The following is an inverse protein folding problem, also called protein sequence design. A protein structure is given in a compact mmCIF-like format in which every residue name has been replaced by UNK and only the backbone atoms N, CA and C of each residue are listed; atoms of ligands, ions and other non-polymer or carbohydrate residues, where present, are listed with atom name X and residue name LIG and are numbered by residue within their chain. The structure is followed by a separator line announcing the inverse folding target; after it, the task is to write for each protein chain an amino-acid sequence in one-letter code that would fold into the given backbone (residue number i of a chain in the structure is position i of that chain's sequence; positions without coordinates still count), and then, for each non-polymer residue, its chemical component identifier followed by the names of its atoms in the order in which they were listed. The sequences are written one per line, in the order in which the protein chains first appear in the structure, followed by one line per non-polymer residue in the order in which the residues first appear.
data_IF_095644866831
#
_entry.id   IF_095644866831
#
_cell.length_a   1.000
_cell.length_b   1.000
_cell.length_c   1.000
_cell.angle_alpha   90.00
_cell.angle_beta   90.00
_cell.angle_gamma   90.00
#
_symmetry.space_group_name_H-M   'P 1'
#
loop_
_entity.id
_entity.type
_entity.pdbx_description
1 polymer ?
#
# COMPACT_ATOMS: atom_id res chain seq x y z
N UNK A 1 -71.38 22.35 19.73
CA UNK A 1 -70.89 21.96 20.52
C UNK A 1 -69.73 20.65 19.55
N UNK A 2 -69.03 21.00 18.89
CA UNK A 2 -68.58 19.97 18.33
C UNK A 2 -66.88 19.93 18.65
N UNK A 3 -66.34 18.72 19.21
CA UNK A 3 -64.97 18.73 19.60
C UNK A 3 -63.92 18.61 18.20
N UNK A 4 -63.09 19.51 17.51
CA UNK A 4 -62.08 18.68 17.07
C UNK A 4 -61.43 18.05 17.46
N UNK A 5 -60.92 17.44 17.02
CA UNK A 5 -59.85 16.07 16.83
C UNK A 5 -58.93 16.40 16.11
N UNK A 6 -57.50 17.22 17.20
CA UNK A 6 -56.57 17.80 16.24
C UNK A 6 -55.36 16.19 16.06
N UNK A 7 -55.51 15.96 15.05
CA UNK A 7 -54.50 14.80 14.15
C UNK A 7 -52.65 15.54 14.55
N UNK A 8 -52.05 15.01 15.48
CA UNK A 8 -50.74 15.19 15.55
C UNK A 8 -50.07 14.23 14.50
N UNK A 9 -49.22 15.19 13.12
CA UNK A 9 -48.62 14.32 12.35
C UNK A 9 -47.19 13.78 13.30
N UNK A 10 -46.48 12.97 13.05
CA UNK A 10 -45.67 12.28 13.31
C UNK A 10 -44.61 12.89 12.92
N UNK A 11 -43.44 13.92 13.43
CA UNK A 11 -42.27 13.90 13.09
C UNK A 11 -41.07 13.21 12.57
N UNK A 12 -40.64 13.28 11.47
CA UNK A 12 -40.26 12.01 11.14
C UNK A 12 -38.97 12.58 11.07
N UNK A 13 -38.01 12.86 12.19
CA UNK A 13 -36.89 12.74 12.37
C UNK A 13 -36.04 11.33 11.72
N UNK A 14 -36.61 10.34 10.92
CA UNK A 14 -35.74 9.21 10.51
C UNK A 14 -34.44 9.59 10.11
N UNK A 15 -33.32 9.74 11.40
CA UNK A 15 -31.70 9.71 11.71
C UNK A 15 -32.08 8.47 10.39
N UNK A 16 -31.32 9.00 9.20
CA UNK A 16 -30.85 7.80 8.70
C UNK A 16 -29.49 6.95 8.75
N UNK A 17 -29.82 6.00 9.93
CA UNK A 17 -28.80 5.14 10.24
C UNK A 17 -28.10 4.61 9.14
N UNK A 18 -26.91 5.17 8.99
CA UNK A 18 -26.11 4.28 7.79
C UNK A 18 -25.55 3.24 8.48
N UNK A 19 -25.64 2.11 6.96
CA UNK A 19 -25.64 0.93 7.15
C UNK A 19 -23.86 0.86 8.09
N UNK A 20 -23.68 0.74 9.52
CA UNK A 20 -22.39 0.26 9.98
C UNK A 20 -22.07 -1.34 9.67
N UNK A 21 -22.99 -1.74 9.14
CA UNK A 21 -22.97 -3.34 9.04
C UNK A 21 -22.94 -4.01 7.98
N UNK A 22 -22.09 -3.41 6.57
CA UNK A 22 -21.80 -3.72 5.71
C UNK A 22 -20.19 -4.36 5.60
N UNK A 23 -20.20 -5.43 6.12
CA UNK A 23 -18.97 -6.08 5.75
C UNK A 23 -18.35 -6.59 4.70
N UNK A 24 -17.07 -6.41 4.51
CA UNK A 24 -15.74 -6.53 3.16
C UNK A 24 -15.13 -7.59 3.64
N UNK A 25 -15.12 -8.53 2.54
CA UNK A 25 -14.35 -9.85 2.75
C UNK A 25 -13.04 -9.60 2.00
N UNK A 26 -11.63 -9.48 2.06
CA UNK A 26 -10.42 -9.69 1.38
C UNK A 26 -10.45 -10.45 0.46
N UNK A 27 -9.51 -10.61 -0.52
CA UNK A 27 -9.27 -11.55 -1.76
C UNK A 27 -8.24 -12.57 -0.81
N UNK A 28 -7.73 -12.19 0.05
CA UNK A 28 -6.25 -12.37 0.53
C UNK A 28 -6.37 -13.07 1.57
N UNK A 29 -6.19 -14.94 1.58
CA UNK A 29 -6.65 -15.64 2.58
C UNK A 29 -5.48 -16.33 2.88
N UNK A 30 -4.16 -16.08 3.34
CA UNK A 30 -3.18 -16.52 2.88
C UNK A 30 -3.28 -17.56 4.60
N UNK A 31 -3.57 -18.84 4.57
CA UNK A 31 -3.33 -19.80 5.91
C UNK A 31 -4.52 -19.66 6.61
N UNK A 32 -4.98 -18.88 6.65
CA UNK A 32 -6.56 -18.56 7.14
C UNK A 32 -7.62 -19.85 7.30
N UNK A 33 -8.13 -20.29 8.54
CA UNK A 33 -8.76 -21.28 8.32
C UNK A 33 -10.02 -20.56 8.44
N UNK A 34 -11.02 -21.58 7.61
CA UNK A 34 -12.78 -21.35 7.10
C UNK A 34 -13.43 -21.01 8.13
N UNK A 35 -14.19 -19.72 7.79
CA UNK A 35 -14.70 -19.41 9.13
C UNK A 35 -14.32 -18.77 10.26
N UNK A 36 -13.04 -17.99 9.99
CA UNK A 36 -12.27 -17.92 10.96
C UNK A 36 -12.96 -16.36 11.24
N UNK A 37 -13.34 -15.53 11.90
CA UNK A 37 -14.02 -14.21 12.48
C UNK A 37 -12.76 -13.53 12.93
N UNK A 38 -11.71 -12.55 13.08
CA UNK A 38 -11.07 -11.29 14.05
C UNK A 38 -9.91 -11.62 13.56
N UNK A 39 -8.84 -10.78 13.96
CA UNK A 39 -7.61 -10.56 13.40
C UNK A 39 -7.08 -12.36 13.45
N UNK A 40 -6.03 -12.85 12.53
CA UNK A 40 -5.93 -13.89 12.23
C UNK A 40 -3.80 -13.44 11.67
N UNK A 41 -2.67 -14.22 12.05
CA UNK A 41 -1.54 -14.29 11.78
C UNK A 41 -1.35 -14.99 10.49
N UNK A 42 -0.78 -14.39 9.54
CA UNK A 42 -0.73 -14.74 8.28
C UNK A 42 1.31 -14.49 8.35
N UNK A 43 1.87 -15.37 7.88
CA UNK A 43 3.36 -15.49 7.61
C UNK A 43 3.41 -15.44 5.53
N UNK A 44 3.77 -14.61 5.14
CA UNK A 44 3.73 -14.14 3.97
C UNK A 44 5.30 -14.52 3.71
N UNK A 45 5.94 -15.37 2.57
CA UNK A 45 6.77 -15.92 2.17
C UNK A 45 7.50 -14.97 0.90
N UNK A 46 8.54 -14.10 1.46
CA UNK A 46 8.90 -13.34 -0.13
C UNK A 46 10.24 -14.08 -0.79
N UNK A 47 10.21 -13.96 -1.91
CA UNK A 47 11.40 -14.76 -2.72
C UNK A 47 12.08 -13.72 -3.27
N UNK A 48 13.25 -13.20 -2.58
CA UNK A 48 14.28 -12.50 -3.20
C UNK A 48 14.85 -12.68 -4.20
N UNK A 49 15.44 -12.27 -5.42
CA UNK A 49 16.32 -12.50 -6.22
C UNK A 49 17.72 -13.17 -5.57
N UNK A 50 18.84 -13.93 -6.09
CA UNK A 50 20.09 -13.66 -5.54
C UNK A 50 20.71 -12.49 -5.71
N UNK A 51 21.66 -11.94 -4.82
CA UNK A 51 22.36 -10.87 -4.53
C UNK A 51 23.27 -10.75 -5.96
N UNK A 52 23.27 -9.75 -6.77
CA UNK A 52 24.36 -9.22 -8.03
C UNK A 52 25.71 -8.97 -7.22
N UNK A 53 26.05 -9.86 -8.08
CA UNK A 53 28.08 -9.76 -8.04
C UNK A 53 28.51 -8.96 -7.93
N UNK A 54 27.96 -7.60 -7.65
CA UNK A 54 28.49 -6.29 -8.32
C UNK A 54 27.83 -5.19 -6.85
N UNK A 55 27.24 -5.81 -5.74
CA UNK A 55 26.74 -5.20 -4.61
C UNK A 55 27.25 -5.58 -3.58
N UNK A 56 28.75 -4.42 -3.52
CA UNK A 56 29.56 -4.41 -2.42
C UNK A 56 28.71 -3.50 -0.98
N UNK A 57 27.30 -4.59 -0.68
CA UNK A 57 26.63 -4.40 0.36
C UNK A 57 27.49 -5.12 1.47
N UNK A 58 28.05 -4.43 2.76
CA UNK A 58 28.41 -4.63 3.89
C UNK A 58 27.76 -6.14 4.84
N UNK A 59 28.74 -6.81 4.47
CA UNK A 59 27.97 -8.49 5.04
C UNK A 59 28.75 -8.00 6.72
N UNK A 60 28.11 -7.84 7.53
CA UNK A 60 28.25 -7.90 9.27
C UNK A 60 27.52 -9.57 9.17
N UNK A 61 28.16 -10.52 8.80
CA UNK A 61 27.95 -11.91 9.68
C UNK A 61 28.71 -12.90 8.91
N UNK A 62 30.19 -13.49 10.13
CA UNK A 62 30.56 -14.77 9.97
C UNK A 62 30.79 -15.12 8.73
N UNK A 63 32.25 -15.54 8.53
CA UNK A 63 32.83 -16.53 8.24
C UNK A 63 32.08 -18.07 7.24
N UNK A 64 31.64 -18.45 6.24
CA UNK A 64 31.98 -19.67 5.61
C UNK A 64 32.33 -19.53 4.24
N UNK A 65 33.80 -20.64 4.41
CA UNK A 65 34.25 -20.41 3.15
C UNK A 65 33.99 -20.81 1.62
N UNK A 66 34.42 -20.01 0.54
CA UNK A 66 34.96 -20.08 -0.17
C UNK A 66 34.61 -21.73 -1.03
N UNK A 67 33.23 -22.09 -2.17
CA UNK A 67 34.01 -23.48 -2.79
C UNK A 67 32.96 -22.54 -4.02
N UNK A 68 34.28 -22.56 -5.43
CA UNK A 68 33.51 -22.54 -6.45
C UNK A 68 32.88 -23.76 -7.36
N UNK A 69 31.90 -23.56 -7.78
CA UNK A 69 31.37 -24.77 -8.56
C UNK A 69 31.47 -24.29 -10.15
N UNK A 70 31.84 -24.53 -11.18
CA UNK A 70 32.13 -25.21 -12.23
C UNK A 70 30.72 -26.37 -12.56
N UNK A 71 30.18 -25.48 -13.49
CA UNK A 71 29.25 -26.58 -14.26
C UNK A 71 29.44 -27.33 -15.19
N UNK A 72 29.34 -28.66 -15.41
CA UNK A 72 29.00 -29.98 -15.85
C UNK A 72 27.76 -30.48 -15.38
N UNK A 73 27.10 -30.76 -16.35
CA UNK A 73 26.32 -31.84 -16.31
C UNK A 73 26.70 -33.34 -16.41
N UNK A 74 27.56 -33.99 -15.45
CA UNK A 74 27.80 -35.23 -15.27
C UNK A 74 27.06 -35.97 -14.02
N UNK A 75 25.81 -37.18 -15.00
CA UNK A 75 25.20 -37.57 -14.52
C UNK A 75 25.92 -38.91 -13.67
N UNK A 76 26.47 -39.46 -12.33
CA UNK A 76 26.96 -39.98 -11.42
C UNK A 76 26.54 -41.05 -11.25
N UNK A 77 26.74 -42.24 -11.71
CA UNK A 77 26.16 -43.76 -11.64
C UNK A 77 27.29 -44.51 -9.93
N UNK A 78 26.20 -44.67 -9.66
CA UNK A 78 27.17 -45.87 -8.01
C UNK A 78 28.15 -46.94 -9.15
N UNK A 79 28.57 -48.32 -8.21
CA UNK A 79 29.31 -48.68 -8.67
C UNK A 79 28.95 -50.10 -9.15
N UNK A 80 27.42 -50.20 -8.92
CA UNK A 80 26.98 -51.59 -9.81
C UNK A 80 25.44 -51.06 -11.44
N UNK A 81 26.04 -49.22 -11.25
CA UNK A 81 25.35 -48.48 -12.26
C UNK A 81 24.12 -47.74 -12.06
N UNK A 82 23.56 -47.66 -11.53
CA UNK A 82 22.51 -46.82 -10.90
C UNK A 82 22.33 -45.79 -10.31
N UNK A 83 22.01 -44.52 -11.06
CA UNK A 83 22.17 -43.35 -10.94
C UNK A 83 21.99 -42.63 -9.44
N UNK A 84 22.98 -42.21 -9.21
CA UNK A 84 23.08 -41.56 -7.99
C UNK A 84 22.11 -40.30 -8.05
N UNK A 85 21.02 -40.36 -7.92
CA UNK A 85 20.15 -39.38 -7.37
C UNK A 85 20.56 -38.40 -5.94
N UNK A 86 21.89 -37.77 -6.29
CA UNK A 86 22.07 -36.71 -5.89
C UNK A 86 21.21 -35.40 -5.44
N UNK A 87 20.37 -35.72 -3.96
CA UNK A 87 19.60 -34.72 -3.45
C UNK A 87 20.36 -33.49 -4.06
N UNK A 88 19.69 -32.64 -5.03
CA UNK A 88 20.08 -31.14 -5.40
C UNK A 88 20.05 -30.37 -4.28
N UNK A 89 21.20 -29.76 -3.65
CA UNK A 89 21.39 -28.99 -2.72
C UNK A 89 20.13 -27.82 -2.97
N UNK A 90 19.50 -28.01 -2.28
CA UNK A 90 18.68 -26.21 -2.67
C UNK A 90 19.83 -25.21 -2.20
N UNK A 91 20.05 -24.75 -3.55
CA UNK A 91 20.81 -23.45 -2.83
C UNK A 91 20.08 -22.67 -2.13
N UNK A 92 20.66 -22.01 -0.92
CA UNK A 92 19.99 -21.13 -0.15
C UNK A 92 19.08 -19.98 -0.82
N UNK A 93 17.92 -20.36 -0.61
CA UNK A 93 16.69 -19.94 -1.35
C UNK A 93 16.60 -18.80 -0.02
N UNK A 94 16.81 -16.91 -0.84
CA UNK A 94 17.06 -16.12 -0.10
C UNK A 94 15.76 -15.93 -0.21
N UNK A 95 14.79 -16.35 1.11
CA UNK A 95 13.77 -16.13 1.53
C UNK A 95 13.55 -15.50 2.84
N UNK A 96 12.57 -13.96 2.44
CA UNK A 96 12.34 -13.07 3.75
C UNK A 96 10.92 -13.76 4.10
N UNK A 97 10.90 -14.07 5.48
CA UNK A 97 9.50 -14.03 5.88
C UNK A 97 8.60 -12.84 6.33
N UNK A 98 7.55 -12.67 6.34
CA UNK A 98 6.94 -11.06 6.75
C UNK A 98 5.83 -11.99 7.73
N UNK A 99 5.85 -11.59 8.71
CA UNK A 99 4.30 -11.94 9.47
C UNK A 99 3.75 -10.61 9.77
N UNK A 100 2.40 -10.86 9.37
CA UNK A 100 1.24 -10.13 9.65
C UNK A 100 0.11 -10.32 10.03
N UNK A 101 -0.41 -9.38 11.28
CA UNK A 101 -2.02 -9.42 11.33
C UNK A 101 -2.72 -8.99 11.12
N UNK A 102 -3.82 -9.54 10.36
CA UNK A 102 -4.38 -8.91 9.63
C UNK A 102 -6.07 -9.98 9.60
N UNK A 103 -7.25 -9.04 9.67
CA UNK A 103 -8.73 -9.54 9.50
C UNK A 103 -8.77 -10.41 7.94
N UNK A 104 -9.73 -11.24 7.49
CA UNK A 104 -10.22 -11.64 6.21
C UNK A 104 -11.44 -10.94 5.88
N UNK A 105 -12.44 -10.67 7.05
CA UNK A 105 -13.70 -9.51 6.72
C UNK A 105 -13.86 -8.74 8.12
N UNK A 106 -14.01 -7.39 7.22
CA UNK A 106 -13.97 -6.36 8.23
C UNK A 106 -15.41 -5.29 8.07
N UNK A 107 -15.74 -4.31 8.69
CA UNK A 107 -16.82 -3.39 8.47
C UNK A 107 -16.08 -2.18 7.49
N UNK A 108 -16.68 -1.54 6.70
CA UNK A 108 -16.12 -0.63 5.57
C UNK A 108 -15.46 0.44 6.43
N UNK A 109 -15.71 0.92 7.51
CA UNK A 109 -14.34 1.78 8.54
C UNK A 109 -13.37 0.99 8.78
N UNK A 110 -12.87 -0.38 9.24
CA UNK A 110 -11.89 -1.02 9.15
C UNK A 110 -11.37 -1.87 8.07
N UNK A 111 -11.63 -1.45 6.75
CA UNK A 111 -10.83 -2.36 5.93
C UNK A 111 -8.89 -2.02 6.04
N UNK A 112 -8.73 -0.90 6.46
CA UNK A 112 -7.27 -1.30 6.60
C UNK A 112 -6.78 -2.16 7.31
N UNK A 113 -7.46 -3.07 8.04
CA UNK A 113 -7.44 -4.20 9.26
C UNK A 113 -6.98 -5.40 8.00
N UNK A 114 -7.42 -5.27 6.73
CA UNK A 114 -7.51 -6.47 6.02
C UNK A 114 -6.18 -6.23 4.74
N UNK A 115 -5.58 -7.58 4.31
CA UNK A 115 -4.28 -7.11 3.21
C UNK A 115 -4.94 -6.95 2.22
N UNK A 116 -4.82 -6.38 1.18
CA UNK A 116 -5.70 -6.37 0.02
C UNK A 116 -4.61 -6.28 -1.56
N UNK A 117 -5.07 -7.22 -2.29
CA UNK A 117 -4.17 -7.92 -3.58
C UNK A 117 -3.49 -6.24 -4.38
N UNK A 118 -3.83 -4.95 -3.99
CA UNK A 118 -3.05 -4.04 -4.86
C UNK A 118 -1.78 -3.92 -4.01
N UNK A 119 -2.17 -4.09 -2.12
CA UNK A 119 -0.95 -3.85 -1.13
C UNK A 119 -0.03 -4.69 -1.46
N UNK A 120 -0.11 -6.35 -2.24
CA UNK A 120 0.84 -6.87 -2.50
C UNK A 120 1.81 -7.37 -3.57
N UNK A 121 0.51 -6.16 -4.80
CA UNK A 121 1.44 -5.97 -6.25
C UNK A 121 2.37 -4.76 -5.83
N UNK A 122 1.64 -3.56 -5.16
CA UNK A 122 2.89 -2.31 -4.72
C UNK A 122 4.15 -3.06 -4.04
N UNK A 123 3.65 -4.20 -3.03
CA UNK A 123 5.18 -4.98 -2.10
C UNK A 123 6.25 -5.75 -3.21
N UNK A 124 5.61 -6.06 -3.92
CA UNK A 124 6.30 -6.92 -5.34
C UNK A 124 7.08 -5.66 -6.14
N UNK A 125 6.45 -4.62 -6.42
CA UNK A 125 7.26 -3.60 -7.64
C UNK A 125 8.16 -2.99 -5.96
N UNK A 126 8.00 -2.12 -4.83
CA UNK A 126 9.13 -2.16 -3.81
C UNK A 126 9.96 -3.05 -3.58
N UNK A 127 10.15 -4.23 -3.74
CA UNK A 127 10.86 -5.44 -3.92
C UNK A 127 11.75 -5.12 -4.98
N UNK A 128 11.05 -5.39 -5.87
CA UNK A 128 11.80 -4.94 -7.24
C UNK A 128 12.87 -3.99 -7.48
N UNK A 129 12.38 -2.32 -6.82
CA UNK A 129 13.00 -1.41 -7.33
C UNK A 129 14.67 -1.73 -6.44
N UNK A 130 14.09 -2.39 -4.74
CA UNK A 130 15.17 -2.48 -4.01
C UNK A 130 15.98 -3.40 -4.78
N UNK A 131 15.59 -4.53 -5.21
CA UNK A 131 16.74 -5.32 -5.89
C UNK A 131 17.71 -5.28 -7.38
N UNK A 132 16.88 -4.06 -7.87
CA UNK A 132 17.18 -3.59 -9.12
C UNK A 132 18.00 -2.40 -9.02
N UNK A 133 17.68 -1.65 -8.05
CA UNK A 133 18.19 -0.20 -8.01
C UNK A 133 18.76 0.18 -6.72
N UNK A 134 19.46 1.64 -6.54
CA UNK A 134 19.00 1.96 -5.03
C UNK A 134 18.45 3.75 -4.71
N UNK A 135 17.47 3.49 -5.74
CA UNK A 135 16.81 4.38 -6.12
C UNK A 135 15.42 4.88 -4.56
N UNK A 136 15.51 3.80 -3.51
CA UNK A 136 14.97 3.76 -2.47
C UNK A 136 15.78 3.57 -1.45
N UNK A 137 17.20 3.37 -1.51
CA UNK A 137 17.92 3.25 -0.07
C UNK A 137 18.22 4.71 -0.11
N UNK A 138 18.30 4.88 1.16
CA UNK A 138 18.26 6.55 2.48
C UNK A 138 17.62 7.22 2.16
N UNK A 139 15.94 6.63 1.40
CA UNK A 139 15.12 8.21 1.20
C UNK A 139 14.06 8.21 2.75
N UNK A 140 13.63 8.99 2.62
CA UNK A 140 12.65 9.59 3.38
C UNK A 140 11.27 8.94 2.61
N UNK A 141 10.32 8.17 3.43
CA UNK A 141 9.11 8.02 2.64
C UNK A 141 8.33 8.19 3.60
N UNK A 142 6.78 8.22 2.88
CA UNK A 142 5.32 8.56 3.44
C UNK A 142 4.62 7.33 2.61
N UNK A 143 3.85 6.73 3.71
CA UNK A 143 2.98 5.53 3.14
C UNK A 143 1.14 6.34 3.75
N UNK A 144 0.67 6.52 2.74
CA UNK A 144 -0.67 7.14 2.69
C UNK A 144 -1.69 5.97 3.21
N UNK A 145 -2.75 5.82 3.70
CA UNK A 145 -3.62 4.92 4.03
C UNK A 145 -3.12 2.87 3.94
N UNK A 146 -2.16 3.23 4.98
CA UNK A 146 -1.53 2.05 5.08
C UNK A 146 -1.77 0.56 5.31
N UNK A 147 -2.83 0.60 6.42
CA UNK A 147 -3.64 -0.43 6.41
C UNK A 147 -2.82 -1.26 7.10
N UNK A 148 -2.63 -2.39 7.25
CA UNK A 148 -1.16 -3.33 7.89
C UNK A 148 -0.22 -2.69 7.60
N UNK A 149 0.80 -2.17 7.08
CA UNK A 149 1.73 -1.64 7.27
C UNK A 149 3.02 -2.20 6.73
N UNK A 150 2.28 -3.01 5.61
CA UNK A 150 2.91 -3.97 5.05
C UNK A 150 4.29 -3.79 4.13
N UNK A 151 3.63 -2.88 3.23
CA UNK A 151 4.85 -2.15 2.16
C UNK A 151 5.73 -1.22 3.20
N UNK A 152 5.40 -0.09 3.47
CA UNK A 152 6.18 0.36 4.36
C UNK A 152 7.48 -0.44 5.36
N UNK A 153 6.40 -1.73 6.06
CA UNK A 153 8.13 -2.49 6.46
C UNK A 153 8.72 -3.06 5.73
N UNK A 154 8.11 -3.56 4.59
CA UNK A 154 9.53 -3.89 3.53
C UNK A 154 10.24 -2.53 2.87
N UNK A 155 9.71 -1.61 2.81
CA UNK A 155 10.41 0.06 2.46
C UNK A 155 11.74 0.09 3.44
N UNK A 156 11.20 -0.63 4.56
CA UNK A 156 11.89 -0.04 6.07
C UNK A 156 13.70 -0.40 5.88
N UNK A 157 13.60 -1.53 5.24
CA UNK A 157 14.72 -2.28 5.09
C UNK A 157 15.89 -1.30 4.60
N UNK A 158 15.34 -0.45 3.50
CA UNK A 158 16.73 -0.04 2.98
C UNK A 158 16.35 2.03 3.28
N UNK A 159 14.99 1.99 3.34
CA UNK A 159 15.11 3.71 3.74
C UNK A 159 15.17 4.14 4.91
N UNK A 160 15.95 5.25 4.96
CA UNK A 160 16.56 5.99 6.12
C UNK A 160 15.25 5.90 7.41
N UNK A 161 13.97 6.81 6.74
CA UNK A 161 12.79 6.44 7.83
C UNK A 161 11.61 6.41 6.95
N UNK A 162 11.04 5.63 6.95
CA UNK A 162 9.49 5.70 7.06
C UNK A 162 8.26 5.80 7.98
N UNK A 163 7.51 6.63 7.20
CA UNK A 163 6.36 6.91 7.96
C UNK A 163 4.78 6.20 7.56
N UNK A 164 4.45 5.44 8.34
CA UNK A 164 3.17 4.39 7.58
C UNK A 164 2.43 5.41 8.58
N UNK A 165 1.20 5.45 7.80
CA UNK A 165 0.35 6.80 7.94
C UNK A 165 -1.03 5.68 7.49
N UNK A 166 -2.33 5.63 8.76
CA UNK A 166 -3.42 5.75 8.16
C UNK A 166 -4.63 6.49 9.53
N UNK A 167 -6.09 5.76 9.52
CA UNK A 167 -6.47 6.76 10.53
C UNK A 167 -7.39 5.72 11.37
N UNK A 168 -7.39 6.20 12.48
CA UNK A 168 -8.48 5.01 13.17
C UNK A 168 -7.87 4.49 14.31
N UNK A 169 -7.82 4.35 15.49
CA UNK A 169 -6.98 4.00 16.60
C UNK A 169 -6.76 2.22 16.46
N UNK A 170 -8.26 1.35 16.21
CA UNK A 170 -7.99 0.27 15.81
C UNK A 170 -6.67 -0.58 14.49
N UNK A 171 -6.99 0.52 13.28
CA UNK A 171 -5.81 0.24 12.28
C UNK A 171 -4.70 0.36 12.42
N UNK A 172 -4.29 1.74 13.62
CA UNK A 172 -3.00 2.18 14.01
C UNK A 172 -2.12 1.36 14.69
N UNK A 173 -2.89 0.90 15.62
CA UNK A 173 -2.58 -0.49 16.77
C UNK A 173 -2.51 -1.85 15.95
N UNK A 174 -3.09 -2.27 14.54
CA UNK A 174 -2.86 -3.30 14.39
C UNK A 174 -1.50 -2.88 13.39
N UNK A 175 -1.47 -1.87 12.99
CA UNK A 175 -0.19 -1.56 12.23
C UNK A 175 0.95 -1.84 12.84
N UNK A 176 1.11 -0.63 14.46
CA UNK A 176 2.07 -0.93 14.74
C UNK A 176 2.77 -2.22 15.36
N UNK A 177 2.01 -3.01 15.93
CA UNK A 177 2.10 -4.72 15.86
C UNK A 177 2.51 -5.28 14.82
N UNK A 178 2.34 -5.11 13.73
CA UNK A 178 3.14 -5.57 12.59
C UNK A 178 4.10 -4.86 12.41
N UNK A 179 4.62 -3.77 12.31
CA UNK A 179 6.05 -3.00 12.66
C UNK A 179 6.68 -3.99 13.75
N UNK A 180 6.74 -3.96 14.78
CA UNK A 180 7.47 -4.65 16.15
C UNK A 180 7.05 -6.32 15.76
N UNK A 181 6.07 -7.07 15.10
CA UNK A 181 6.37 -8.29 14.91
C UNK A 181 7.80 -8.45 13.92
N UNK A 182 7.97 -7.47 12.86
CA UNK A 182 8.90 -7.49 12.05
C UNK A 182 9.92 -6.74 12.07
N UNK A 183 10.44 -6.23 13.30
CA UNK A 183 11.54 -5.18 13.89
C UNK A 183 12.90 -5.86 13.30
N UNK A 184 13.19 -7.20 12.94
CA UNK A 184 14.01 -7.48 13.03
C UNK A 184 14.84 -7.73 11.46
N UNK A 185 13.86 -7.35 9.96
CA UNK A 185 13.98 -7.12 9.42
C UNK A 185 14.53 -5.98 8.91
N UNK A 186 14.52 -5.00 9.64
CA UNK A 186 15.00 -3.14 9.23
C UNK A 186 16.04 -2.97 10.16
N UNK A 187 16.87 -2.13 9.77
CA UNK A 187 17.68 -1.14 10.64
C UNK A 187 17.32 -0.04 11.37
N UNK A 188 16.59 -0.46 12.81
CA UNK A 188 16.63 -0.08 13.75
C UNK A 188 15.54 0.70 14.26
N UNK A 189 14.81 0.20 15.70
CA UNK A 189 13.49 1.08 15.59
C UNK A 189 13.06 2.29 15.34
N UNK A 190 13.81 3.32 15.32
CA UNK A 190 13.95 4.72 14.91
C UNK A 190 13.78 4.98 13.48
N UNK A 191 13.51 4.01 12.57
CA UNK A 191 13.33 3.98 11.27
C UNK A 191 12.02 3.96 10.77
N UNK A 192 11.13 3.58 11.39
CA UNK A 192 9.95 3.59 11.47
C UNK A 192 8.94 4.01 12.16
N UNK A 193 8.07 5.06 11.83
CA UNK A 193 6.87 5.63 12.20
C UNK A 193 5.54 5.05 12.23
N UNK A 194 4.37 5.10 12.96
CA UNK A 194 3.18 4.81 12.63
C UNK A 194 2.84 6.01 13.16
N UNK A 195 2.05 6.61 12.46
CA UNK A 195 1.50 8.18 12.55
C UNK A 195 0.05 7.94 11.91
N UNK A 196 -0.95 9.17 12.97
CA UNK A 196 -2.12 9.30 12.04
C UNK A 196 -1.71 10.61 11.22
N UNK A 197 -2.70 10.23 10.18
CA UNK A 197 -2.99 11.13 8.98
C UNK A 197 -4.42 10.60 8.64
N UNK A 198 -5.35 11.40 9.14
CA UNK A 198 -6.59 11.81 8.44
C UNK A 198 -6.73 12.73 7.11
N UNK A 199 -7.21 12.13 6.40
CA UNK A 199 -6.88 12.81 4.79
C UNK A 199 -8.24 14.21 5.05
N UNK A 200 -8.99 13.94 5.74
CA UNK A 200 -10.20 15.09 5.90
C UNK A 200 -9.47 16.61 6.80
N UNK A 201 -8.39 16.15 7.47
CA UNK A 201 -7.63 16.71 8.15
C UNK A 201 -7.10 17.95 7.25
N UNK A 202 -6.50 19.21 8.07
CA UNK A 202 -5.65 19.86 7.85
C UNK A 202 -4.33 19.25 7.75
N UNK A 203 -3.19 19.79 6.71
CA UNK A 203 -2.24 19.45 6.83
C UNK A 203 -1.02 21.36 6.92
N UNK A 204 -0.11 20.74 7.49
CA UNK A 204 -0.05 19.91 8.48
C UNK A 204 -0.48 19.74 9.15
N UNK A 205 -0.57 18.33 10.43
CA UNK A 205 -1.32 18.00 11.12
C UNK A 205 -1.18 19.42 12.06
N UNK A 206 -2.12 20.07 12.73
CA UNK A 206 -2.19 20.88 14.26
C UNK A 206 -2.15 20.05 15.38
N UNK A 207 -1.73 20.64 16.12
CA UNK A 207 -1.77 19.97 18.05
C UNK A 207 -2.76 20.49 18.10
N UNK A 208 -3.86 19.56 18.13
CA UNK A 208 -5.24 19.68 18.59
C UNK A 208 -4.97 18.73 20.20
N UNK A 209 -5.87 19.68 20.80
CA UNK A 209 -6.38 19.24 22.19
C UNK A 209 -7.05 17.90 22.13
N UNK A 210 -6.76 16.97 21.57
CA UNK A 210 -7.02 15.34 21.18
C UNK A 210 -7.19 14.80 22.56
N UNK A 211 -8.34 13.74 22.63
CA UNK A 211 -7.56 12.49 23.48
C UNK A 211 -6.95 12.18 23.40
N UNK A 212 -6.40 11.50 25.10
CA UNK A 212 -5.46 10.64 25.00
C UNK A 212 -4.52 9.70 24.08
N UNK A 213 -5.49 8.94 23.51
CA UNK A 213 -5.37 7.97 22.06
C UNK A 213 -4.61 8.56 21.16
N UNK A 214 -5.42 9.75 20.65
CA UNK A 214 -4.89 10.78 19.31
C UNK A 214 -3.99 10.99 19.47
N UNK A 215 -3.13 11.35 20.72
CA UNK A 215 -1.74 11.99 21.04
C UNK A 215 -0.92 10.90 20.55
N UNK A 216 -1.27 9.46 21.08
CA UNK A 216 -0.41 8.02 20.61
C UNK A 216 0.51 8.54 19.06
N UNK A 217 -0.41 8.61 18.06
CA UNK A 217 -0.09 8.46 16.98
C UNK A 217 0.12 10.08 16.33
N UNK A 218 0.24 11.08 16.78
CA UNK A 218 -0.01 12.19 16.44
C UNK A 218 1.78 12.43 16.11
N UNK A 219 1.72 13.00 14.76
CA UNK A 219 2.96 13.65 14.83
C UNK A 219 4.04 14.61 15.23
N UNK A 220 4.91 14.61 15.73
CA UNK A 220 5.49 15.66 16.41
C UNK A 220 6.46 17.01 15.56
N UNK A 221 6.66 17.83 15.85
CA UNK A 221 6.67 18.57 15.09
C UNK A 221 8.08 18.41 14.10
N UNK A 222 9.17 18.11 14.59
CA UNK A 222 10.52 17.40 14.23
C UNK A 222 9.90 16.71 13.37
N UNK A 223 8.76 15.51 13.20
CA UNK A 223 8.46 14.34 12.35
C UNK A 223 7.96 15.39 11.19
N UNK A 224 7.28 16.27 11.45
CA UNK A 224 6.34 16.83 10.69
C UNK A 224 7.36 17.47 9.50
N UNK A 225 8.52 18.21 10.48
CA UNK A 225 9.76 18.94 9.17
C UNK A 225 10.41 17.81 8.55
N UNK A 226 10.44 16.42 9.12
CA UNK A 226 11.05 15.34 8.36
C UNK A 226 9.85 14.77 6.66
N UNK A 227 8.36 14.85 7.40
CA UNK A 227 7.71 14.35 6.15
C UNK A 227 7.50 15.25 5.46
N UNK A 228 7.95 16.83 5.31
CA UNK A 228 8.20 17.78 4.24
C UNK A 228 9.21 17.31 3.67
N UNK A 229 10.34 16.38 3.78
CA UNK A 229 11.36 16.35 2.88
C UNK A 229 11.29 14.89 2.69
N UNK A 230 10.40 14.02 2.90
CA UNK A 230 9.99 12.49 2.16
C UNK A 230 9.77 12.76 0.46
N UNK A 231 10.79 12.34 -0.61
CA UNK A 231 10.31 12.20 -1.60
C UNK A 231 9.77 11.29 -2.18
N UNK A 232 9.22 10.18 -1.31
CA UNK A 232 8.63 9.02 -1.85
C UNK A 232 7.71 8.88 -1.04
N UNK A 233 6.67 8.66 -1.78
CA UNK A 233 5.39 8.62 -1.51
C UNK A 233 4.34 7.18 -1.56
N UNK A 234 4.09 6.24 -1.10
CA UNK A 234 3.69 4.97 -1.16
C UNK A 234 1.85 5.31 -1.23
N UNK A 235 0.99 4.44 -1.84
CA UNK A 235 -0.39 3.87 -1.83
C UNK A 235 -0.79 2.81 -2.16
N UNK A 236 -1.41 1.98 -1.33
CA UNK A 236 -2.20 1.19 -1.92
C UNK A 236 -3.76 0.73 -1.75
N UNK A 237 -4.72 0.30 -2.55
CA UNK A 237 -6.04 0.13 -2.63
C UNK A 237 -6.71 1.76 -1.77
N UNK A 238 -6.94 2.73 -1.98
CA UNK A 238 -7.34 3.47 -1.30
C UNK A 238 -8.48 4.11 -2.24
N UNK A 239 -8.28 4.02 -3.75
CA UNK A 239 -9.41 4.44 -4.01
C UNK A 239 -10.68 3.52 -4.44
N UNK A 240 -11.55 4.20 -3.39
CA UNK A 240 -12.98 2.93 -3.28
C UNK A 240 -14.16 3.36 -2.63
N UNK A 241 -13.66 4.95 -2.36
CA UNK A 241 -14.79 5.69 -2.10
C UNK A 241 -15.02 7.68 -2.53
N UNK A 242 -15.40 8.12 -3.42
CA UNK A 242 -15.59 9.34 -4.38
C UNK A 242 -15.28 10.40 -3.40
N UNK A 243 -15.51 10.62 -2.10
CA UNK A 243 -15.11 11.57 -0.83
C UNK A 243 -13.91 11.44 -0.23
N UNK A 244 -13.57 9.97 0.04
CA UNK A 244 -11.98 9.43 0.73
C UNK A 244 -10.96 9.96 -0.99
N UNK A 245 -11.43 9.51 -1.80
CA UNK A 245 -10.84 10.38 -3.01
C UNK A 245 -10.59 11.20 -3.13
N UNK A 246 -11.59 12.30 -3.13
CA UNK A 246 -11.15 13.53 -3.33
C UNK A 246 -10.48 14.19 -1.96
N UNK A 247 -10.77 13.68 -1.19
CA UNK A 247 -9.57 14.03 0.58
C UNK A 247 -8.16 13.61 -0.01
N UNK A 248 -8.03 12.50 -0.51
CA UNK A 248 -6.65 12.19 -0.49
C UNK A 248 -5.88 12.45 -1.61
N UNK A 249 -6.63 13.19 -2.89
CA UNK A 249 -5.54 14.11 -3.72
C UNK A 249 -5.96 15.57 -3.24
N UNK A 250 -6.64 16.04 -2.64
CA UNK A 250 -6.48 17.67 -1.94
C UNK A 250 -5.24 17.32 -0.85
N UNK A 251 -5.29 16.24 0.04
CA UNK A 251 -3.65 16.19 1.07
C UNK A 251 -2.34 15.86 0.09
N UNK A 252 -2.67 15.19 -0.94
CA UNK A 252 -1.58 14.55 -2.06
C UNK A 252 -1.35 16.27 -2.21
N UNK A 253 -2.22 16.91 -2.75
CA UNK A 253 -1.13 17.84 -3.73
C UNK A 253 -0.63 18.94 -2.54
N UNK A 254 -1.07 19.40 -1.04
CA UNK A 254 -0.68 19.58 -0.43
C UNK A 254 1.14 19.50 0.39
N UNK A 255 0.70 18.15 -0.26
CA UNK A 255 1.79 17.04 0.26
C UNK A 255 3.51 17.11 -0.61
N UNK A 256 2.88 17.04 -1.45
CA UNK A 256 3.56 17.53 -2.82
C UNK A 256 4.21 18.89 -3.45
N UNK A 257 3.18 19.88 -3.04
CA UNK A 257 3.42 21.28 -3.15
C UNK A 257 4.81 21.85 -2.37
N UNK A 258 4.95 20.88 -1.35
CA UNK A 258 6.37 21.59 -0.49
C UNK A 258 7.74 20.94 -1.15
N UNK A 259 7.85 20.26 -1.71
CA UNK A 259 8.83 19.38 -2.98
C UNK A 259 7.91 18.77 -3.92
N UNK A 260 8.44 19.62 -5.24
CA UNK A 260 7.46 19.03 -6.77
C UNK A 260 8.09 17.67 -7.01
N UNK A 261 9.50 17.11 -6.67
CA UNK A 261 10.26 16.26 -7.10
C UNK A 261 9.03 14.78 -6.44
N UNK A 262 8.69 15.22 -5.04
CA UNK A 262 7.83 14.08 -5.10
C UNK A 262 7.35 13.03 -5.54
N UNK A 263 7.16 11.84 -5.71
CA UNK A 263 6.79 10.41 -6.55
C UNK A 263 5.86 10.12 -5.42
N UNK A 264 4.97 9.85 -5.85
CA UNK A 264 3.64 8.53 -5.41
C UNK A 264 3.51 7.09 -6.26
N UNK A 265 3.80 6.19 -5.87
CA UNK A 265 3.83 4.99 -6.47
C UNK A 265 1.96 4.25 -5.55
N UNK A 266 1.61 4.57 -6.80
CA UNK A 266 -0.18 3.72 -6.41
C UNK A 266 -0.23 2.93 -7.00
N UNK A 267 -0.82 2.13 -6.34
CA UNK A 267 -1.65 0.94 -6.87
C UNK A 267 -2.78 0.66 -6.34
N UNK A 268 -3.48 0.05 -7.30
CA UNK A 268 -5.33 -0.17 -6.75
C UNK A 268 -5.89 -1.15 -7.48
N UNK A 269 -6.71 -1.19 -7.27
CA UNK A 269 -8.01 -2.72 -8.39
C UNK A 269 -8.90 -2.11 -9.06
N UNK A 270 -9.51 -2.02 -10.06
CA UNK A 270 -10.34 -1.47 -10.43
C UNK A 270 -11.87 -2.33 -9.91
N UNK A 271 -12.55 -1.82 -9.10
CA UNK A 271 -13.51 -2.16 -8.59
C UNK A 271 -15.12 -2.35 -9.65
N UNK A 272 -15.52 -3.33 -10.20
CA UNK A 272 -16.61 -2.93 -11.08
C UNK A 272 -18.20 -2.90 -10.41
N UNK A 273 -18.65 -2.21 -10.45
CA UNK A 273 -20.17 -2.18 -10.31
C UNK A 273 -21.20 -1.81 -11.40
N UNK A 274 -21.94 -2.63 -11.30
CA UNK A 274 -23.37 -2.55 -12.11
C UNK A 274 -24.23 -1.80 -11.44
N UNK A 275 -23.96 -0.74 -12.54
CA UNK A 275 -25.38 0.38 -12.37
C UNK A 275 -27.02 0.85 -13.19
N UNK A 276 -27.84 1.10 -12.35
CA UNK A 276 -28.93 0.89 -13.11
C UNK A 276 -28.92 2.13 -14.12
N UNK A 277 -28.19 3.61 -13.65
CA UNK A 277 -28.00 4.75 -14.58
C UNK A 277 -27.65 4.73 -16.09
N UNK A 278 -26.42 4.10 -15.75
CA UNK A 278 -25.37 3.64 -17.17
C UNK A 278 -26.14 2.23 -17.39
N UNK A 279 -26.99 0.90 -17.24
CA UNK A 279 -27.47 -0.44 -17.79
C UNK A 279 -26.34 -1.12 -17.45
N UNK A 280 -25.03 -0.73 -17.35
CA UNK A 280 -23.25 -1.47 -17.63
C UNK A 280 -22.82 -1.51 -16.28
N UNK A 281 -21.95 -2.51 -16.77
CA UNK A 281 -20.59 -2.70 -15.71
C UNK A 281 -19.61 -1.81 -15.88
N UNK A 282 -19.56 -0.66 -14.86
CA UNK A 282 -18.46 0.17 -14.48
C UNK A 282 -17.58 0.21 -13.64
N UNK A 283 -16.78 1.09 -13.50
CA UNK A 283 -15.66 1.30 -12.53
C UNK A 283 -15.58 2.66 -12.21
N UNK A 284 -16.48 3.24 -12.07
CA UNK A 284 -16.72 4.39 -11.46
C UNK A 284 -15.92 5.35 -10.28
N UNK A 285 -15.21 4.67 -9.27
CA UNK A 285 -13.92 5.24 -8.64
C UNK A 285 -13.14 5.35 -9.21
N UNK A 286 -12.55 4.40 -10.27
CA UNK A 286 -11.57 4.54 -11.74
C UNK A 286 -11.30 5.68 -12.25
N UNK A 287 -12.61 5.59 -12.77
CA UNK A 287 -13.38 7.09 -13.61
C UNK A 287 -13.00 8.23 -13.18
N UNK A 288 -13.10 8.35 -11.37
CA UNK A 288 -13.14 9.34 -10.87
C UNK A 288 -11.59 10.05 -10.43
N UNK A 289 -10.61 8.26 -10.00
CA UNK A 289 -9.61 8.34 -9.54
C UNK A 289 -8.90 9.12 -11.18
N UNK A 290 -9.24 8.42 -12.31
CA UNK A 290 -8.32 9.33 -13.82
C UNK A 290 -8.64 10.56 -13.88
N UNK A 291 -9.85 11.37 -13.41
CA UNK A 291 -10.30 12.88 -13.69
C UNK A 291 -9.23 13.69 -13.13
N UNK A 292 -8.62 12.97 -11.83
CA UNK A 292 -7.27 14.44 -11.17
C UNK A 292 -5.78 14.28 -12.29
N UNK A 293 -6.09 13.10 -13.33
CA UNK A 293 -4.48 13.39 -13.71
C UNK A 293 -5.26 13.53 -15.23
N UNK A 294 -3.74 14.24 -15.71
CA UNK A 294 -3.41 14.12 -17.39
C UNK A 294 -2.16 12.81 -17.28
N UNK A 295 -2.79 11.84 -18.28
CA UNK A 295 -1.99 10.49 -18.60
C UNK A 295 -1.49 10.84 -20.26
N UNK A 296 -0.15 10.48 -20.69
CA UNK A 296 0.34 10.61 -22.00
C UNK A 296 -0.29 10.30 -22.64
N UNK A 297 -1.35 9.15 -22.79
CA UNK A 297 -2.65 9.17 -23.90
C UNK A 297 -3.65 10.35 -24.08
N UNK A 298 -3.78 11.48 -23.28
CA UNK A 298 -4.87 12.27 -23.12
C UNK A 298 -4.07 13.26 -24.29
N UNK A 299 -2.97 13.35 -24.07
CA UNK A 299 -2.23 14.70 -25.03
C UNK A 299 -2.37 13.89 -26.76
N UNK A 300 -2.74 13.40 -26.96
CA UNK A 300 -3.02 12.55 -28.42
C UNK A 300 -4.00 12.87 -29.17
N UNK A 301 -5.48 13.62 -28.31
CA UNK A 301 -6.81 13.69 -28.83
C UNK A 301 -7.83 14.74 -28.81
N UNK A 302 -7.95 14.93 -27.14
CA UNK A 302 -7.87 16.21 -26.55
C UNK A 302 -8.19 17.59 -26.53
N UNK A 303 -8.83 18.30 -27.55
CA UNK A 303 -8.97 19.73 -27.64
C UNK A 303 -9.88 20.20 -26.27
N UNK A 304 -8.78 20.20 -25.35
CA UNK A 304 -9.03 21.07 -24.56
C UNK A 304 -10.63 22.22 -24.56
N UNK A 305 -11.63 22.25 -24.56
CA UNK A 305 -12.72 22.98 -24.73
C UNK A 305 -12.05 23.96 -23.62
N UNK A 306 -11.85 25.53 -23.42
CA UNK A 306 -10.68 26.61 -22.83
C UNK A 306 -10.82 26.69 -21.39
N UNK A 307 -11.66 26.39 -20.61
CA UNK A 307 -12.39 26.37 -20.05
C UNK A 307 -12.28 25.94 -18.40
N UNK A 308 -11.53 24.32 -18.32
CA UNK A 308 -11.86 23.51 -17.37
C UNK A 308 -10.12 23.77 -16.62
N UNK A 309 -10.16 23.95 -15.38
CA UNK A 309 -8.61 23.98 -14.67
C UNK A 309 -7.75 22.55 -14.93
N UNK A 310 -6.81 22.63 -15.54
CA UNK A 310 -5.77 22.11 -15.93
C UNK A 310 -5.81 21.12 -14.27
N UNK A 311 -5.64 19.32 -14.74
CA UNK A 311 -5.17 18.64 -13.37
C UNK A 311 -4.40 18.88 -13.08
N UNK A 312 -4.28 19.07 -11.43
CA UNK A 312 -2.67 19.16 -11.14
C UNK A 312 -1.57 17.86 -11.21
N UNK A 313 -2.32 16.92 -11.57
CA UNK A 313 -1.37 15.55 -11.68
C UNK A 313 -1.17 15.49 -12.78
N UNK A 314 -0.16 14.28 -12.86
CA UNK A 314 0.65 13.79 -14.24
C UNK A 314 0.68 11.88 -13.80
N UNK A 315 0.24 11.08 -14.42
CA UNK A 315 -0.04 10.26 -14.10
C UNK A 315 0.87 9.09 -15.08
N UNK A 316 1.72 8.28 -14.81
CA UNK A 316 2.41 6.98 -15.86
C UNK A 316 1.96 5.95 -15.16
N UNK A 317 0.78 5.19 -16.11
CA UNK A 317 1.33 3.80 -15.62
C UNK A 317 2.33 3.21 -16.00
N UNK A 318 2.38 2.00 -15.05
CA UNK A 318 3.44 1.05 -14.65
C UNK A 318 3.37 -0.25 -14.97
N UNK A 319 3.97 -0.65 -16.47
CA UNK A 319 3.87 -2.00 -16.71
C UNK A 319 4.67 -3.54 -15.81
N UNK A 320 3.49 -3.84 -15.35
CA UNK A 320 3.15 -5.32 -13.82
C UNK A 320 3.93 -5.94 -14.86
N UNK A 321 4.03 -6.99 -15.96
CA UNK A 321 4.55 -7.73 -16.49
C UNK A 321 6.15 -7.85 -16.60
N UNK A 322 7.01 -6.71 -16.35
CA UNK A 322 8.03 -6.97 -16.04
C UNK A 322 8.63 -7.02 -14.46
N UNK A 323 7.44 -6.75 -13.92
CA UNK A 323 8.20 -6.86 -12.62
C UNK A 323 7.93 -8.45 -11.49
N UNK A 324 8.48 -9.00 -11.66
CA UNK A 324 8.44 -10.58 -10.75
C UNK A 324 7.30 -10.41 -9.43
N UNK A 325 6.73 -11.63 -9.13
CA UNK A 325 5.87 -11.73 -8.12
C UNK A 325 6.98 -12.16 -6.82
N UNK A 326 7.52 -11.45 -6.31
CA UNK A 326 8.21 -11.70 -5.05
C UNK A 326 7.28 -12.06 -3.85
N UNK A 327 6.28 -11.46 -3.55
CA UNK A 327 5.19 -12.28 -2.50
C UNK A 327 5.02 -13.40 -3.25
N UNK A 328 4.81 -14.67 -2.35
CA UNK A 328 4.32 -15.77 -2.77
C UNK A 328 2.97 -15.93 -2.41
N UNK A 329 2.30 -17.26 -3.25
CA UNK A 329 0.81 -17.70 -2.55
C UNK A 329 -0.83 -16.66 -2.81
N UNK A 330 -0.27 -15.49 -3.50
CA UNK A 330 -1.13 -14.86 -4.26
C UNK A 330 -1.34 -14.72 -5.32
N UNK A 331 -2.82 -13.93 -6.07
CA UNK A 331 -2.62 -13.79 -7.66
C UNK A 331 -2.64 -12.40 -7.70
N UNK A 332 -2.41 -11.62 -8.35
CA UNK A 332 -2.33 -10.38 -8.84
C UNK A 332 -3.68 -10.05 -9.49
N UNK A 333 -4.43 -11.12 -10.31
CA UNK A 333 -5.65 -10.38 -10.89
C UNK A 333 -5.30 -9.50 -12.42
N UNK A 334 -6.35 -9.17 -12.74
CA UNK A 334 -6.52 -8.57 -14.55
C UNK A 334 -6.45 -7.44 -14.26
N UNK A 335 -6.95 -6.93 -12.64
CA UNK A 335 -7.52 -5.42 -12.71
C UNK A 335 -6.40 -4.29 -12.03
N UNK A 336 -5.43 -4.90 -11.33
CA UNK A 336 -5.11 -4.19 -10.52
C UNK A 336 -4.01 -3.61 -11.50
N UNK A 337 -3.86 -2.48 -11.22
CA UNK A 337 -2.62 -1.21 -12.19
C UNK A 337 -2.06 -0.87 -10.80
N UNK A 338 -0.90 -0.03 -11.04
CA UNK A 338 0.19 0.54 -10.49
C UNK A 338 0.47 2.03 -11.40
N UNK A 339 0.37 2.97 -10.14
CA UNK A 339 0.91 4.84 -11.19
C UNK A 339 2.05 5.12 -10.20
N UNK A 340 2.60 5.57 -11.37
CA UNK A 340 3.42 6.26 -11.15
C UNK A 340 2.69 8.12 -11.51
N UNK A 341 3.01 9.15 -10.36
CA UNK A 341 2.05 9.96 -10.47
C UNK A 341 3.07 10.96 -9.55
N UNK A 342 3.15 12.35 -9.92
CA UNK A 342 3.63 13.77 -9.74
C UNK A 342 2.59 14.61 -10.02
N UNK A 343 3.55 15.94 -9.34
CA UNK A 343 2.82 17.33 -9.22
C UNK A 343 2.73 17.89 -11.01
N UNK A 344 1.83 18.13 -11.44
CA UNK A 344 2.10 18.94 -12.55
C UNK A 344 2.46 20.23 -12.26
N UNK A 345 3.64 20.65 -13.08
CA UNK A 345 4.25 21.83 -12.53
C UNK A 345 3.65 23.03 -13.35
N UNK A 346 2.64 22.74 -14.16
CA UNK A 346 2.11 23.62 -15.51
C UNK A 346 0.70 24.01 -14.55
N UNK A 347 0.03 23.11 -13.96
CA UNK A 347 -1.15 24.00 -13.15
C UNK A 347 -0.62 24.89 -12.00
N UNK A 348 0.21 24.91 -11.33
CA UNK A 348 1.14 25.93 -10.34
C UNK A 348 1.22 27.18 -10.47
N UNK A 349 1.29 27.73 -12.36
CA UNK A 349 1.11 29.26 -12.59
C UNK A 349 -0.34 29.30 -13.29
#
# INVERSE_FOLDING_TARGET
MEREDGVQQPSSSAVVRWRDEEQVMSEVHLGCPPNHSGPHISLFTISLPPPHENSTLREHTDAVKDISVSTSTMFDLDEDGDLILTRRKKSPSHHLALTIQHNITSSIPRVGLQVWTAELVLADFVLHVISMSSDFDEVIALELGAGTGLVGILLARVAKTVFITDHGDEVLENCEKNVDLNAEIFHGKDSVHVRELDWKDSWPPQESNASPSKRRYSCTQSEIEELKKASLLLAADVIYSDDLTDAFFIILKKLMSDNPDKVLYLALEKRYNFTLDDLDVVANGYSHFRSYMITGEDDAGCKQLDCAPEPFFVGEQIDLSHIPCYVRDYNRGHDVELWKIKLNHRALF
#
